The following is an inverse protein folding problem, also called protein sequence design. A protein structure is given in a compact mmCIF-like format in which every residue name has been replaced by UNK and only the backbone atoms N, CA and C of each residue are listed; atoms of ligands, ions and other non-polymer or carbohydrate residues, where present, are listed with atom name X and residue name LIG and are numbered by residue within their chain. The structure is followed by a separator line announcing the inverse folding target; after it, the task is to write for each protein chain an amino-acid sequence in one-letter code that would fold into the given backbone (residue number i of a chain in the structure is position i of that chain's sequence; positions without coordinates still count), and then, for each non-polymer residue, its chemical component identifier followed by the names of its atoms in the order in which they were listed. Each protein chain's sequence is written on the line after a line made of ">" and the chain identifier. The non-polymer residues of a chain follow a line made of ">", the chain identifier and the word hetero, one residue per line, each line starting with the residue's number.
data_IF_849959688773
#
_entry.id   IF_849959688773
#
_cell.length_a   1.000
_cell.length_b   1.000
_cell.length_c   1.000
_cell.angle_alpha   90.00
_cell.angle_beta   90.00
_cell.angle_gamma   90.00
#
_symmetry.space_group_name_H-M   'P 1'
#
loop_
_entity.id
_entity.type
_entity.pdbx_description
1 polymer ?
#
# COMPACT_ATOMS: atom_id res chain seq x y z
N UNK A 1 34.89 9.61 33.93
CA UNK A 1 34.79 8.54 33.51
C UNK A 1 33.57 8.08 33.03
N UNK A 2 33.06 8.02 31.51
CA UNK A 2 32.00 8.48 31.11
C UNK A 2 31.18 6.95 30.68
N UNK A 3 29.93 7.19 31.52
CA UNK A 3 28.76 6.22 31.79
C UNK A 3 28.22 6.03 30.01
N UNK A 4 28.80 4.69 29.26
CA UNK A 4 27.89 4.32 28.47
C UNK A 4 26.81 3.91 28.63
N UNK A 5 25.44 4.77 27.92
CA UNK A 5 24.05 4.40 27.76
C UNK A 5 23.71 3.20 27.21
N UNK A 6 23.31 1.85 27.59
CA UNK A 6 22.46 1.06 27.43
C UNK A 6 21.53 1.15 26.33
N UNK A 7 21.61 0.91 24.73
CA UNK A 7 20.74 1.12 24.25
C UNK A 7 20.01 0.21 24.27
N UNK A 8 18.75 0.31 24.36
CA UNK A 8 17.54 -0.10 24.54
C UNK A 8 16.95 -1.04 23.16
N UNK A 9 17.46 -2.21 22.67
CA UNK A 9 17.19 -2.97 21.54
C UNK A 9 15.91 -3.14 21.31
N UNK A 10 15.01 -1.78 20.66
CA UNK A 10 13.62 -2.04 20.55
C UNK A 10 13.29 -3.25 19.88
N UNK A 11 13.36 -4.30 20.29
CA UNK A 11 12.55 -5.79 20.07
C UNK A 11 11.01 -5.31 19.75
N UNK A 12 10.47 -4.65 19.26
CA UNK A 12 8.89 -4.88 19.14
C UNK A 12 8.34 -5.73 17.77
N UNK A 13 8.15 -7.07 19.13
CA UNK A 13 7.26 -8.26 18.52
C UNK A 13 5.83 -7.77 17.01
N UNK A 14 6.61 -7.81 16.03
CA UNK A 14 5.78 -7.90 15.11
C UNK A 14 4.71 -9.22 15.09
N UNK A 15 3.47 -9.64 15.20
CA UNK A 15 2.90 -10.53 15.53
C UNK A 15 2.21 -10.93 14.55
N UNK A 16 3.54 -12.43 14.06
CA UNK A 16 2.72 -13.37 12.83
C UNK A 16 1.18 -13.56 12.72
N UNK A 17 0.70 -13.36 11.48
CA UNK A 17 -0.81 -14.31 11.33
C UNK A 17 -0.34 -15.18 9.86
N UNK A 18 0.28 -15.79 9.60
CA UNK A 18 0.72 -16.58 9.00
C UNK A 18 -0.08 -18.13 9.50
N UNK A 19 -1.06 -18.36 8.36
CA UNK A 19 -0.59 -19.45 6.82
C UNK A 19 -2.25 -19.85 6.21
N UNK A 20 -2.43 -19.41 5.17
CA UNK A 20 -2.87 -19.75 4.11
C UNK A 20 -2.67 -21.93 3.96
N UNK A 21 -4.27 -22.30 4.29
CA UNK A 21 -4.06 -23.78 3.56
C UNK A 21 -4.62 -23.22 2.36
N UNK A 22 -4.01 -24.20 1.35
CA UNK A 22 -4.21 -23.94 -0.11
C UNK A 22 -5.28 -25.11 -0.64
N UNK A 23 -5.73 -25.24 -1.96
CA UNK A 23 -6.50 -26.39 -2.46
C UNK A 23 -6.46 -25.70 -4.09
N UNK A 24 -5.95 -26.85 -4.70
CA UNK A 24 -5.32 -27.00 -6.16
C UNK A 24 -6.15 -27.63 -6.82
N UNK A 25 -6.54 -26.86 -7.88
CA UNK A 25 -7.05 -28.02 -9.20
C UNK A 25 -8.36 -29.19 -9.50
N UNK A 26 -8.80 -29.55 -10.36
CA UNK A 26 -8.44 -28.71 -11.98
C UNK A 26 -9.51 -28.01 -12.97
N UNK A 27 -9.18 -27.31 -13.81
CA UNK A 27 -10.07 -26.82 -14.71
C UNK A 27 -10.83 -28.10 -15.89
N UNK A 28 -11.98 -28.23 -16.26
CA UNK A 28 -12.38 -28.72 -17.60
C UNK A 28 -12.23 -27.66 -18.77
N UNK A 29 -11.30 -28.51 -19.61
CA UNK A 29 -11.22 -27.64 -21.04
C UNK A 29 -12.63 -27.74 -21.98
N UNK A 30 -12.78 -26.40 -22.73
CA UNK A 30 -12.94 -26.15 -23.97
C UNK A 30 -15.14 -26.24 -24.19
N UNK A 31 -15.38 -25.08 -24.85
CA UNK A 31 -15.54 -24.68 -25.84
C UNK A 31 -15.55 -23.92 -26.59
N UNK A 32 -15.49 -23.51 -27.86
CA UNK A 32 -15.51 -21.89 -28.51
C UNK A 32 -16.62 -21.60 -29.49
N UNK A 33 -16.78 -20.62 -29.51
CA UNK A 33 -17.77 -19.72 -30.42
C UNK A 33 -19.24 -18.61 -29.67
N UNK A 34 -19.03 -17.63 -30.12
CA UNK A 34 -18.51 -17.11 -31.25
C UNK A 34 -18.38 -15.36 -31.35
N UNK A 35 -17.71 -14.47 -31.93
CA UNK A 35 -17.69 -13.36 -32.17
C UNK A 35 -19.40 -12.43 -31.74
N UNK A 36 -19.18 -11.68 -31.17
CA UNK A 36 -20.11 -10.45 -31.31
C UNK A 36 -19.69 -9.51 -30.28
N UNK A 37 -19.57 -8.60 -31.56
CA UNK A 37 -18.93 -6.80 -31.77
C UNK A 37 -20.39 -6.03 -30.90
N UNK A 38 -19.98 -5.50 -29.45
CA UNK A 38 -20.73 -4.37 -28.64
C UNK A 38 -19.61 -3.43 -28.26
N UNK A 39 -19.31 -2.62 -28.77
CA UNK A 39 -19.12 -1.13 -28.29
C UNK A 39 -18.19 -0.72 -26.83
N UNK A 40 -16.99 -0.39 -27.53
CA UNK A 40 -16.81 0.68 -26.98
C UNK A 40 -16.73 1.41 -25.34
N UNK A 41 -16.16 0.84 -24.68
CA UNK A 41 -15.83 1.24 -23.37
C UNK A 41 -14.82 0.92 -22.41
N UNK A 42 -13.51 0.77 -23.23
CA UNK A 42 -12.39 1.12 -22.66
C UNK A 42 -12.62 1.90 -21.30
N UNK A 43 -12.85 1.33 -19.95
CA UNK A 43 -12.79 2.50 -18.99
C UNK A 43 -11.54 2.27 -18.65
N UNK A 44 -10.58 3.04 -19.34
CA UNK A 44 -9.38 3.28 -19.11
C UNK A 44 -9.34 4.22 -17.61
N UNK A 45 -9.47 3.42 -16.67
CA UNK A 45 -9.36 3.95 -15.54
C UNK A 45 -8.57 4.79 -15.18
N UNK A 46 -9.22 5.96 -15.73
CA UNK A 46 -8.56 7.22 -15.19
C UNK A 46 -7.96 7.73 -13.82
N UNK A 47 -7.08 7.39 -13.71
CA UNK A 47 -6.05 7.38 -12.44
C UNK A 47 -6.65 8.41 -11.37
N UNK A 48 -7.55 8.41 -10.29
CA UNK A 48 -8.42 9.46 -10.38
C UNK A 48 -7.18 9.90 -9.00
N UNK A 49 -7.29 11.40 -9.40
CA UNK A 49 -6.35 12.39 -8.71
C UNK A 49 -7.11 12.63 -7.33
N UNK A 50 -6.93 11.31 -6.59
CA UNK A 50 -7.58 11.58 -5.23
C UNK A 50 -6.49 11.65 -4.41
N UNK A 51 -6.96 12.59 -3.48
CA UNK A 51 -6.05 13.37 -2.41
C UNK A 51 -6.40 13.33 -0.84
N UNK A 52 -7.26 11.93 -0.91
CA UNK A 52 -7.54 11.91 0.33
C UNK A 52 -9.21 10.83 0.37
N UNK A 53 -9.08 10.28 1.19
CA UNK A 53 -10.04 8.41 1.18
C UNK A 53 -11.50 9.60 0.39
N UNK A 54 -12.04 8.82 0.15
CA UNK A 54 -13.50 9.55 -0.51
C UNK A 54 -14.09 7.94 -0.49
N UNK A 55 -15.68 7.55 -0.47
CA UNK A 55 -16.13 6.54 0.26
C UNK A 55 -16.04 5.70 -1.83
N UNK A 56 -16.51 6.62 -2.61
CA UNK A 56 -16.71 6.13 -4.46
C UNK A 56 -15.18 5.89 -4.83
N UNK A 57 -14.04 6.39 -3.86
CA UNK A 57 -12.39 5.83 -4.57
C UNK A 57 -12.54 4.03 -4.31
N UNK A 58 -12.13 3.43 -5.37
CA UNK A 58 -11.28 1.45 -5.38
C UNK A 58 -10.64 1.80 -4.51
N UNK A 59 -10.46 0.27 -3.79
CA UNK A 59 -9.02 0.09 -3.09
C UNK A 59 -7.79 0.73 -4.03
N UNK A 60 -7.72 -0.36 -5.58
CA UNK A 60 -6.96 0.08 -6.21
C UNK A 60 -6.27 1.58 -6.36
N UNK A 61 -7.59 2.39 -6.24
CA UNK A 61 -7.35 3.96 -6.54
C UNK A 61 -6.60 4.58 -5.37
N UNK A 62 -6.92 4.03 -4.01
CA UNK A 62 -6.23 4.01 -2.74
C UNK A 62 -4.81 4.05 -2.47
N UNK A 63 -4.53 2.48 -3.50
CA UNK A 63 -3.24 2.02 -3.82
C UNK A 63 -2.65 2.92 -4.67
N UNK A 64 -2.90 3.47 -5.60
CA UNK A 64 -2.45 4.15 -6.80
C UNK A 64 -1.84 5.93 -6.10
N UNK A 65 -2.86 6.49 -5.28
CA UNK A 65 -2.90 7.73 -5.03
C UNK A 65 -1.72 7.45 -3.95
N UNK A 66 -1.90 6.41 -3.23
CA UNK A 66 -0.90 6.54 -2.24
C UNK A 66 0.88 6.19 -2.92
N UNK A 67 0.96 5.22 -3.58
CA UNK A 67 2.32 5.09 -4.72
C UNK A 67 2.83 6.30 -5.05
N UNK A 68 1.79 7.11 -5.75
CA UNK A 68 1.94 8.32 -6.29
C UNK A 68 2.66 9.12 -5.64
N UNK A 69 2.12 9.22 -4.52
CA UNK A 69 2.35 10.44 -3.37
C UNK A 69 3.71 9.82 -3.01
N UNK A 70 4.19 8.56 -2.33
CA UNK A 70 5.19 8.25 -1.98
C UNK A 70 6.50 8.53 -3.45
N UNK A 71 6.34 8.10 -4.32
CA UNK A 71 6.97 8.49 -5.09
C UNK A 71 7.63 9.82 -5.66
N UNK A 72 6.68 10.77 -5.68
CA UNK A 72 7.06 12.08 -5.22
C UNK A 72 7.54 12.77 -4.11
N UNK A 73 7.99 11.83 -2.98
CA UNK A 73 8.19 12.15 -1.60
C UNK A 73 7.71 12.91 -0.60
N UNK A 74 6.12 12.48 -1.07
CA UNK A 74 5.17 12.99 -0.08
C UNK A 74 4.84 12.21 0.89
N UNK A 75 5.28 11.64 1.56
CA UNK A 75 4.59 10.82 2.92
C UNK A 75 3.25 11.62 3.89
N UNK A 76 3.22 12.77 3.37
CA UNK A 76 2.36 13.55 4.45
C UNK A 76 1.00 13.25 3.40
N UNK A 77 0.83 13.20 2.07
CA UNK A 77 -0.24 12.69 1.49
C UNK A 77 -0.20 10.98 1.41
N UNK A 78 0.49 10.63 1.26
CA UNK A 78 0.62 9.05 1.79
C UNK A 78 -0.05 8.49 3.02
N UNK A 79 0.29 8.89 3.67
CA UNK A 79 -0.38 9.49 5.22
C UNK A 79 -1.88 9.20 5.43
N UNK A 80 -2.02 10.06 4.14
CA UNK A 80 -3.76 9.94 4.82
C UNK A 80 -4.57 8.72 4.53
N UNK A 81 -4.12 8.18 3.24
CA UNK A 81 -4.54 6.73 3.04
C UNK A 81 -4.94 5.84 4.42
N UNK A 82 -4.00 6.16 5.17
CA UNK A 82 -3.61 5.34 6.55
C UNK A 82 -4.93 5.14 7.33
N UNK A 83 -5.39 3.93 7.70
CA UNK A 83 -6.32 3.30 8.74
C UNK A 83 -6.72 4.67 9.33
N UNK A 84 -7.72 4.58 10.22
CA UNK A 84 -7.78 4.90 12.03
C UNK A 84 -6.65 4.37 13.07
N UNK A 85 -7.11 2.62 12.59
CA UNK A 85 -5.83 2.01 13.91
C UNK A 85 -4.59 2.06 13.19
N UNK A 86 -4.17 2.23 11.81
CA UNK A 86 -2.86 2.21 11.39
C UNK A 86 -2.16 3.82 11.79
N UNK A 87 -3.16 4.82 12.02
CA UNK A 87 -2.60 6.09 12.63
C UNK A 87 -2.31 5.87 14.00
N UNK A 88 -3.35 5.61 15.02
CA UNK A 88 -3.27 5.34 16.31
C UNK A 88 -2.33 4.51 16.36
N UNK A 89 -1.69 3.33 15.97
CA UNK A 89 0.16 2.75 15.96
C UNK A 89 1.11 3.38 15.45
N UNK A 90 1.18 4.26 14.47
CA UNK A 90 2.21 4.83 13.61
C UNK A 90 2.53 6.23 14.44
N UNK A 91 1.32 6.78 14.63
CA UNK A 91 1.49 7.77 15.00
C UNK A 91 1.11 9.25 14.57
N UNK A 92 1.47 10.17 14.58
CA UNK A 92 1.51 11.60 13.46
C UNK A 92 2.22 11.40 12.51
N UNK A 93 1.70 12.05 11.51
CA UNK A 93 2.34 11.86 9.83
C UNK A 93 4.06 12.15 10.01
N UNK A 94 4.62 13.02 10.89
CA UNK A 94 5.80 13.30 11.01
C UNK A 94 6.31 12.35 11.21
N UNK A 95 6.04 10.89 12.19
CA UNK A 95 6.11 9.61 12.95
C UNK A 95 6.56 9.03 11.70
N UNK A 96 5.44 9.01 11.04
CA UNK A 96 5.11 8.03 9.57
C UNK A 96 6.10 8.52 8.56
N UNK A 97 6.45 9.55 8.40
CA UNK A 97 7.52 10.01 7.51
C UNK A 97 9.21 9.29 7.97
N UNK A 98 9.17 9.60 9.62
CA UNK A 98 10.57 9.16 9.88
C UNK A 98 10.82 7.80 9.66
N UNK A 99 9.79 7.14 9.91
CA UNK A 99 9.91 5.84 9.92
C UNK A 99 10.28 5.04 8.52
N UNK A 100 9.68 6.00 7.27
CA UNK A 100 9.83 5.36 6.04
C UNK A 100 11.26 5.60 6.07
N UNK A 101 11.70 6.81 6.22
CA UNK A 101 12.83 7.41 5.37
C UNK A 101 14.21 7.06 6.32
N UNK A 102 14.15 6.00 7.75
CA UNK A 102 15.08 5.48 8.57
C UNK A 102 14.73 4.14 8.21
N UNK A 103 13.77 3.61 8.15
CA UNK A 103 13.55 2.17 7.74
C UNK A 103 14.24 1.44 6.06
N UNK A 104 15.13 1.11 6.12
CA UNK A 104 15.67 0.54 5.17
C UNK A 104 14.64 -0.35 4.33
N UNK A 105 13.19 -0.88 4.78
CA UNK A 105 12.59 -1.93 4.24
C UNK A 105 11.24 -0.55 3.63
N UNK A 106 11.23 -0.15 4.32
CA UNK A 106 9.87 1.20 3.39
C UNK A 106 10.56 2.42 2.74
N UNK A 107 11.87 2.23 2.40
CA UNK A 107 12.62 3.88 2.14
C UNK A 107 12.98 3.75 0.38
N UNK A 108 12.68 2.30 -0.23
CA UNK A 108 13.08 2.34 -1.23
C UNK A 108 11.48 2.53 -2.27
N UNK A 109 10.20 3.06 -1.35
CA UNK A 109 9.65 3.44 -1.78
C UNK A 109 9.45 4.75 -2.31
N UNK A 110 10.22 5.52 -1.43
CA UNK A 110 10.32 7.42 -1.21
C UNK A 110 11.01 7.26 -2.47
N UNK A 111 10.37 8.63 -3.11
CA UNK A 111 10.91 9.01 -4.24
C UNK A 111 11.72 7.80 -5.29
N UNK A 112 11.03 6.46 -5.19
CA UNK A 112 11.01 5.64 -6.86
C UNK A 112 11.22 5.77 -7.65
N UNK A 113 12.10 5.05 -8.69
CA UNK A 113 11.93 5.72 -10.09
C UNK A 113 10.91 5.28 -11.00
N UNK A 114 10.02 4.40 -10.81
CA UNK A 114 8.66 3.88 -10.53
C UNK A 114 8.54 2.56 -10.19
N UNK A 115 6.94 2.62 -10.14
CA UNK A 115 6.18 1.59 -9.50
C UNK A 115 5.39 0.76 -10.28
N UNK A 116 4.94 -0.30 -10.44
CA UNK A 116 3.76 -1.12 -10.83
C UNK A 116 2.54 -1.90 -10.08
N UNK A 117 1.61 -1.55 -10.38
CA UNK A 117 0.20 -2.48 -9.70
C UNK A 117 0.60 -3.92 -10.13
N UNK A 118 0.87 -4.85 -9.80
CA UNK A 118 0.89 -6.36 -9.65
C UNK A 118 -0.73 -6.90 -9.77
N UNK A 119 -1.43 -6.80 -9.08
CA UNK A 119 -2.78 -7.20 -8.87
C UNK A 119 -3.01 -6.67 -7.76
N UNK A 120 -4.82 -7.11 -7.22
CA UNK A 120 -5.63 -7.31 -5.94
C UNK A 120 -6.42 -8.44 -5.81
N UNK A 121 -6.36 -9.04 -4.77
CA UNK A 121 -6.86 -9.76 -4.27
C UNK A 121 -7.85 -9.70 -2.72
N UNK A 122 -8.71 -10.41 -2.73
CA UNK A 122 -9.92 -10.42 -1.64
C UNK A 122 -11.40 -9.63 -1.77
N UNK A 123 -12.26 -9.57 -1.10
CA UNK A 123 -13.40 -9.34 -0.89
C UNK A 123 -14.19 -7.88 -0.76
N UNK A 124 -15.06 -7.76 -0.32
CA UNK A 124 -15.46 -6.37 -0.14
C UNK A 124 -15.28 -5.42 0.79
N UNK A 125 -14.98 -6.11 1.86
CA UNK A 125 -14.79 -5.39 2.95
C UNK A 125 -12.73 -5.59 2.89
N UNK A 126 -12.25 -6.20 2.74
CA UNK A 126 -10.61 -6.90 3.03
C UNK A 126 -10.22 -7.09 1.65
N UNK A 127 -9.07 -5.76 1.13
CA UNK A 127 -8.12 -6.35 -0.04
C UNK A 127 -6.06 -6.69 0.29
N UNK A 128 -6.18 -6.91 -0.51
CA UNK A 128 -4.58 -6.89 -0.52
C UNK A 128 -4.04 -6.61 -1.77
N UNK A 129 -3.11 -5.71 -1.95
CA UNK A 129 -2.94 -5.04 -2.90
C UNK A 129 -0.95 -5.49 -3.54
N UNK A 130 -0.60 -6.24 -4.20
CA UNK A 130 0.64 -6.17 -4.69
C UNK A 130 1.05 -5.03 -5.52
N UNK A 131 2.49 -4.63 -5.62
CA UNK A 131 3.42 -3.56 -6.27
C UNK A 131 4.59 -3.59 -6.23
N UNK A 132 4.94 -3.69 -7.39
CA UNK A 132 6.31 -3.75 -7.56
C UNK A 132 7.16 -2.20 -7.90
N UNK A 133 8.31 -2.16 -6.95
CA UNK A 133 9.12 -0.53 -6.78
C UNK A 133 9.83 -1.20 -7.28
N UNK A 134 10.54 -0.08 -8.34
CA UNK A 134 11.68 0.14 -8.77
C UNK A 134 12.42 1.44 -7.99
N UNK A 135 13.66 1.33 -7.31
CA UNK A 135 14.08 2.05 -6.13
C UNK A 135 14.77 3.09 -7.36
N UNK A 136 14.86 4.31 -6.87
CA UNK A 136 16.15 5.49 -7.05
C UNK A 136 17.14 4.88 -7.17
N UNK A 137 17.92 4.64 -8.70
CA UNK A 137 19.01 3.26 -8.62
C UNK A 137 20.36 4.32 -7.51
N UNK A 138 20.69 2.95 -7.14
CA UNK A 138 21.91 3.53 -6.02
C UNK A 138 23.31 4.06 -6.82
N UNK A 139 23.97 5.03 -6.98
CA UNK A 139 25.22 5.75 -7.57
C UNK A 139 25.54 5.15 -8.78
N UNK A 140 25.82 6.45 -9.27
CA UNK A 140 26.13 6.40 -10.77
C UNK A 140 27.80 6.03 -11.04
N UNK A 141 27.88 5.03 -9.84
CA UNK A 141 29.51 4.46 -9.90
C UNK A 141 29.39 3.24 -10.78
N UNK A 142 30.60 3.15 -11.55
CA UNK A 142 30.95 2.24 -12.25
C UNK A 142 30.54 0.87 -12.21
N UNK A 143 30.67 0.25 -10.55
CA UNK A 143 30.35 -0.89 -9.94
C UNK A 143 29.12 -0.66 -9.20
N UNK A 144 27.98 0.00 -9.01
CA UNK A 144 27.20 -0.16 -7.96
C UNK A 144 26.49 -0.96 -8.36
N UNK A 145 26.23 -1.37 -7.34
CA UNK A 145 25.11 -2.64 -7.20
C UNK A 145 23.60 -2.74 -7.68
N UNK A 146 22.66 -2.65 -8.64
CA UNK A 146 21.92 -1.77 -8.90
C UNK A 146 21.12 -2.85 -7.88
N UNK A 147 19.93 -2.01 -7.19
CA UNK A 147 18.41 -2.55 -6.08
C UNK A 147 18.09 -3.22 -7.16
N UNK A 148 17.88 -3.67 -6.00
CA UNK A 148 16.71 -4.93 -6.42
C UNK A 148 15.24 -4.43 -6.68
N UNK A 149 14.41 -4.79 -7.61
CA UNK A 149 13.43 -4.47 -7.43
C UNK A 149 12.53 -5.40 -6.52
N UNK A 150 12.02 -4.72 -5.31
CA UNK A 150 11.22 -4.84 -4.37
C UNK A 150 9.81 -5.07 -4.32
N UNK A 151 9.09 -5.80 -4.03
CA UNK A 151 7.17 -6.32 -3.89
C UNK A 151 6.77 -5.57 -2.60
N UNK A 152 5.83 -5.29 -2.81
CA UNK A 152 4.97 -4.85 -1.04
C UNK A 152 3.56 -5.19 -1.39
N UNK A 153 3.32 -5.82 -0.38
CA UNK A 153 1.56 -6.14 0.07
C UNK A 153 1.51 -5.22 0.95
N UNK A 154 0.05 -4.18 0.15
CA UNK A 154 -0.46 -3.73 0.75
C UNK A 154 -1.55 -3.92 1.28
N UNK A 155 -2.51 -4.46 2.58
CA UNK A 155 -3.39 -4.59 3.50
C UNK A 155 -4.57 -3.50 3.34
N UNK A 156 -5.65 -3.57 2.62
CA UNK A 156 -6.52 -2.49 3.02
C UNK A 156 -7.80 -2.85 3.78
N UNK A 157 -9.02 -2.24 4.69
CA UNK A 157 -10.03 -2.68 4.73
C UNK A 157 -10.45 -1.18 4.61
N UNK A 158 -12.26 -1.55 4.07
CA UNK A 158 -13.15 -1.00 4.32
C UNK A 158 -13.84 -0.14 5.64
N UNK A 159 -13.71 1.17 5.75
CA UNK A 159 -14.06 1.74 7.09
C UNK A 159 -15.62 1.73 7.28
N UNK A 160 -16.03 1.62 8.56
CA UNK A 160 -17.62 1.39 8.69
C UNK A 160 -17.92 2.34 8.38
N UNK A 161 -19.78 2.39 7.86
CA UNK A 161 -20.29 3.55 7.52
C UNK A 161 -20.77 3.83 8.69
N UNK A 162 -20.18 5.05 9.42
CA UNK A 162 -21.04 5.99 10.53
C UNK A 162 -21.41 6.79 10.53
N UNK A 163 -22.83 7.14 10.98
CA UNK A 163 -23.67 8.04 10.94
C UNK A 163 -23.57 9.14 12.27
N UNK A 164 -22.76 8.47 13.51
CA UNK A 164 -22.90 9.76 14.41
C UNK A 164 -21.64 9.39 15.13
N UNK A 165 -20.28 9.66 14.39
CA UNK A 165 -19.01 9.70 15.41
C UNK A 165 -18.94 11.65 15.26
N UNK A 166 -17.74 11.72 16.23
CA UNK A 166 -17.35 12.86 15.94
C UNK A 166 -16.50 13.10 14.68
N UNK A 167 -15.93 14.68 14.85
CA UNK A 167 -15.31 14.93 13.55
C UNK A 167 -14.27 13.70 12.75
N UNK A 168 -13.27 12.89 13.16
CA UNK A 168 -12.08 12.31 12.46
C UNK A 168 -12.94 10.93 12.14
N UNK A 169 -14.37 10.50 12.81
CA UNK A 169 -14.78 9.13 12.49
C UNK A 169 -15.53 9.40 10.96
N UNK A 170 -16.05 10.53 11.26
CA UNK A 170 -16.42 10.90 9.62
C UNK A 170 -15.23 11.28 8.68
N UNK A 171 -13.75 11.39 8.67
CA UNK A 171 -13.59 11.82 7.85
C UNK A 171 -13.12 10.65 6.45
N UNK A 172 -13.17 8.98 6.82
CA UNK A 172 -13.43 8.22 6.31
C UNK A 172 -14.09 7.19 6.50
N UNK A 173 -15.90 7.58 6.84
CA UNK A 173 -16.53 6.41 7.10
C UNK A 173 -16.96 6.02 5.45
N UNK A 174 -17.03 4.77 5.39
CA UNK A 174 -17.39 4.00 3.57
C UNK A 174 -15.83 4.37 2.97
N UNK A 175 -14.64 4.71 3.44
CA UNK A 175 -13.75 4.76 2.48
C UNK A 175 -12.67 3.08 2.96
N UNK A 176 -12.07 3.06 1.59
CA UNK A 176 -11.07 2.12 1.69
C UNK A 176 -9.69 2.68 2.48
N UNK A 177 -9.44 2.34 3.25
CA UNK A 177 -8.08 2.79 3.85
C UNK A 177 -6.68 1.28 4.02
N UNK A 178 -5.49 2.21 4.07
CA UNK A 178 -4.17 1.06 4.13
C UNK A 178 -4.34 0.80 5.28
N UNK A 179 -4.33 -0.38 5.98
CA UNK A 179 -4.34 -0.93 7.49
C UNK A 179 -2.33 -1.50 7.60
N UNK A 180 -1.83 -1.48 6.55
CA UNK A 180 -0.66 -2.23 6.76
C UNK A 180 -0.01 -2.41 5.25
N UNK A 181 1.84 -2.37 5.41
CA UNK A 181 2.43 -2.34 4.27
C UNK A 181 3.21 -3.66 4.59
N UNK A 182 3.55 -4.77 3.56
CA UNK A 182 4.96 -5.58 4.25
C UNK A 182 5.62 -5.53 2.70
N UNK A 183 6.99 -6.04 3.19
CA UNK A 183 7.88 -5.91 1.84
C UNK A 183 8.26 -7.60 1.66
N UNK A 184 7.62 -8.27 0.33
CA UNK A 184 7.92 -9.57 0.03
C UNK A 184 9.03 -9.76 -0.26
#
# INVERSE_FOLDING_TARGET
>A
MLEVPRIRRYSLVLLLVSRIAAFVAPAPRRRAAPLHSEDGGFLEAASADIRRPKPSASAEDVVTAQMNALQAGDAMRAFKFASPANKQVTGPWRRFKAMIEQNPEYRPMLACSRWEFVGMLGDDERKAARVRVFPAGGSSAPFAVQTPVIEYTFSLSKQPVVTDAGDEGYAVSGCWCTDSVVAG
#
